data_IF_458138041990
#
_entry.id   IF_458138041990
#
_cell.length_a   1.000
_cell.length_b   1.000
_cell.length_c   1.000
_cell.angle_alpha   90.00
_cell.angle_beta   90.00
_cell.angle_gamma   90.00
#
_symmetry.space_group_name_H-M   'P 1'
#
loop_
_entity.id
_entity.type
_entity.pdbx_description
1 polymer ?
#
# COMPACT_ATOMS: atom_id res chain seq x y z
N UNK A 1 -2.77 27.63 21.43
CA UNK A 1 -2.74 27.12 20.28
C UNK A 1 -2.17 25.81 19.34
N UNK A 2 -2.91 25.12 19.03
CA UNK A 2 -2.38 23.90 17.93
C UNK A 2 -1.50 22.89 18.22
N UNK A 3 -2.29 21.83 18.82
CA UNK A 3 -2.04 20.56 18.98
C UNK A 3 -2.22 19.00 18.48
N UNK A 4 -3.33 19.33 17.23
CA UNK A 4 -3.76 18.37 16.61
C UNK A 4 -3.20 17.89 15.20
N UNK A 5 -2.53 17.98 15.19
CA UNK A 5 -1.84 17.65 13.13
C UNK A 5 -1.23 16.38 12.97
N UNK A 6 -1.03 15.78 14.28
CA UNK A 6 0.25 14.38 14.05
C UNK A 6 -0.66 12.89 14.31
N UNK A 7 -2.36 12.89 14.91
CA UNK A 7 -2.84 11.66 15.41
C UNK A 7 -3.89 10.75 14.40
N UNK A 8 -4.70 11.80 13.37
CA UNK A 8 -5.64 11.64 12.52
C UNK A 8 -5.25 10.94 11.37
N UNK A 9 -4.02 11.71 10.84
CA UNK A 9 -3.42 11.77 9.77
C UNK A 9 -2.73 9.83 10.28
N UNK A 10 -2.07 9.45 10.94
CA UNK A 10 -1.37 8.27 11.15
C UNK A 10 -2.22 7.00 11.29
N UNK A 11 -3.40 7.54 12.18
CA UNK A 11 -4.72 6.21 12.12
C UNK A 11 -5.27 6.14 10.43
N UNK A 12 -5.03 7.11 9.72
CA UNK A 12 -5.89 6.94 8.29
C UNK A 12 -5.17 5.93 7.41
N UNK A 13 -3.44 6.12 7.77
CA UNK A 13 -2.97 5.43 6.92
C UNK A 13 -2.74 3.90 7.45
N UNK A 14 -2.57 3.53 8.77
CA UNK A 14 -2.70 2.70 9.12
C UNK A 14 -4.08 1.81 8.68
N UNK A 15 -5.43 2.79 8.85
CA UNK A 15 -6.26 1.99 7.96
C UNK A 15 -5.99 1.41 6.43
N UNK A 16 -5.47 2.44 5.79
CA UNK A 16 -5.21 2.28 4.41
C UNK A 16 -4.11 1.29 4.06
N UNK A 17 -2.83 0.88 4.87
CA UNK A 17 -2.27 -0.08 5.22
C UNK A 17 -2.66 -1.63 5.17
N UNK A 18 -3.43 -1.40 6.32
CA UNK A 18 -4.24 -2.91 6.72
C UNK A 18 -5.39 -3.22 5.45
N UNK A 19 -6.05 -1.95 4.73
CA UNK A 19 -7.20 -2.39 3.69
C UNK A 19 -6.16 -2.78 2.69
N UNK A 20 -4.93 -2.18 2.53
CA UNK A 20 -4.27 -2.88 0.72
C UNK A 20 -4.06 -4.03 1.20
N UNK A 21 -3.13 -4.58 2.78
CA UNK A 21 -2.62 -5.68 3.02
C UNK A 21 -3.85 -6.84 3.03
N UNK A 22 -4.92 -6.19 3.43
CA UNK A 22 -5.80 -7.60 2.96
C UNK A 22 -6.72 -7.49 1.35
N UNK A 23 -6.37 -6.54 0.83
CA UNK A 23 -7.35 -6.86 -0.64
C UNK A 23 -6.39 -7.81 -1.40
N UNK A 24 -4.61 -7.77 -1.19
CA UNK A 24 -3.32 -8.37 -1.64
C UNK A 24 -2.56 -9.03 -0.43
N UNK A 25 -3.22 -10.08 -0.37
CA UNK A 25 -2.51 -11.10 0.69
C UNK A 25 -1.38 -11.59 0.22
N UNK A 26 -0.10 -11.27 0.85
CA UNK A 26 1.20 -12.00 0.36
C UNK A 26 2.27 -10.88 -0.20
N UNK A 27 1.90 -9.88 -0.32
CA UNK A 27 2.70 -8.01 -0.40
C UNK A 27 2.69 -7.26 0.62
N UNK A 28 3.56 -7.36 1.31
CA UNK A 28 4.25 -6.49 2.01
C UNK A 28 3.99 -5.23 1.56
N UNK A 29 3.06 -4.29 2.14
CA UNK A 29 2.69 -3.03 2.34
C UNK A 29 3.29 -1.96 2.97
N UNK A 30 4.11 -1.20 2.76
CA UNK A 30 4.15 0.00 3.84
C UNK A 30 4.22 1.52 3.20
N UNK A 31 4.01 2.26 4.02
CA UNK A 31 4.30 3.94 3.77
C UNK A 31 5.73 4.40 4.16
N UNK A 32 6.47 4.78 3.17
CA UNK A 32 7.82 5.65 3.12
C UNK A 32 7.58 7.16 3.52
N UNK A 33 8.74 7.42 4.46
CA UNK A 33 8.51 9.23 5.24
C UNK A 33 8.41 10.14 4.20
N UNK A 34 8.61 10.03 2.96
CA UNK A 34 7.86 10.43 1.66
C UNK A 34 6.55 10.98 1.46
N UNK A 35 5.94 10.34 2.39
CA UNK A 35 4.38 9.89 1.83
C UNK A 35 4.22 9.04 0.57
N UNK A 36 5.07 8.17 0.01
CA UNK A 36 4.65 7.20 -0.73
C UNK A 36 4.67 6.15 -0.38
N UNK A 37 3.96 5.47 -1.37
CA UNK A 37 3.42 3.56 -0.73
C UNK A 37 4.66 3.26 -1.42
N UNK A 38 4.62 1.48 -0.69
CA UNK A 38 5.55 0.54 -1.01
C UNK A 38 5.21 -0.24 -1.22
N UNK A 39 5.38 -1.62 -2.01
CA UNK A 39 4.86 -3.12 -2.33
C UNK A 39 5.99 -3.86 -2.14
N UNK A 40 6.32 -5.16 -1.53
CA UNK A 40 7.65 -5.67 -1.63
C UNK A 40 6.76 -7.39 -1.85
N UNK A 41 7.26 -8.33 -2.80
CA UNK A 41 6.05 -9.77 -2.53
C UNK A 41 7.29 -10.45 -2.76
N UNK A 42 8.13 -11.43 -2.21
CA UNK A 42 9.24 -12.61 -2.47
C UNK A 42 8.47 -13.46 -3.80
N UNK A 43 9.89 -13.14 -5.03
CA UNK A 43 9.84 -13.93 -6.39
C UNK A 43 8.78 -12.61 -7.49
N UNK A 44 8.21 -11.97 -7.18
CA UNK A 44 7.80 -10.69 -8.10
C UNK A 44 8.71 -9.38 -7.67
N UNK A 45 9.35 -9.36 -7.09
CA UNK A 45 9.95 -7.86 -6.52
C UNK A 45 9.29 -6.60 -6.30
N UNK A 46 9.41 -5.82 -6.15
CA UNK A 46 8.84 -4.21 -4.87
C UNK A 46 8.93 -3.37 -6.09
N UNK A 47 8.00 -2.93 -5.23
CA UNK A 47 7.05 -1.58 -6.31
C UNK A 47 7.56 -0.46 -5.00
N UNK A 48 7.98 1.29 -5.56
CA UNK A 48 8.65 1.59 -4.71
C UNK A 48 7.90 3.02 -5.28
N UNK A 49 7.91 4.11 -4.26
CA UNK A 49 7.49 5.53 -4.77
C UNK A 49 6.31 6.16 -5.73
N UNK A 50 5.15 4.93 -4.94
CA UNK A 50 3.65 5.13 -5.71
C UNK A 50 2.72 5.70 -4.94
N UNK A 51 1.83 6.62 -5.59
CA UNK A 51 0.57 6.74 -5.17
C UNK A 51 -0.37 5.70 -4.76
N UNK A 52 -1.22 5.41 -3.32
CA UNK A 52 -1.84 4.83 -2.54
C UNK A 52 -2.56 3.81 -3.95
N UNK A 53 -3.14 5.08 -4.94
CA UNK A 53 -4.67 4.28 -6.05
C UNK A 53 -3.71 3.93 -7.40
N UNK A 54 -1.92 4.00 -7.50
CA UNK A 54 -1.47 3.91 -8.30
C UNK A 54 -0.66 2.56 -8.25
N UNK A 55 -0.62 2.16 -6.61
CA UNK A 55 -0.05 0.89 -5.81
C UNK A 55 -1.16 -0.21 -6.04
N UNK A 56 -2.76 0.27 -5.65
CA UNK A 56 -3.29 -0.14 -5.99
C UNK A 56 -4.20 -0.77 -7.45
N UNK A 57 -4.14 -0.23 -8.33
CA UNK A 57 -3.97 -0.49 -9.57
C UNK A 57 -2.89 -1.77 -10.66
N UNK A 58 -1.75 -0.90 -9.92
CA UNK A 58 -0.48 -1.83 -10.05
C UNK A 58 -0.27 -3.38 -9.55
N UNK A 59 -0.99 -3.16 -8.23
CA UNK A 59 -0.92 -4.49 -7.64
C UNK A 59 -2.44 -5.42 -8.13
N UNK A 60 -3.35 -4.98 -8.42
CA UNK A 60 -4.77 -5.44 -8.75
C UNK A 60 -4.34 -5.82 -10.24
N UNK A 61 -3.39 -5.69 -11.17
CA UNK A 61 -2.51 -5.92 -12.30
C UNK A 61 -1.72 -7.12 -12.45
N UNK A 62 -1.12 -7.59 -11.45
CA UNK A 62 -0.52 -8.39 -10.36
C UNK A 62 -1.04 -9.56 -10.12
N UNK A 63 -2.14 -9.46 -9.15
CA UNK A 63 -3.11 -10.54 -8.74
C UNK A 63 -4.67 -10.87 -9.83
N UNK A 64 -4.82 -9.93 -10.19
CA UNK A 64 -6.07 -9.95 -11.62
C UNK A 64 -5.56 -10.66 -12.84
N UNK A 65 -4.56 -10.52 -13.00
CA UNK A 65 -3.93 -11.50 -13.80
C UNK A 65 -3.85 -12.80 -13.68
N UNK A 66 -3.94 -13.10 -12.81
CA UNK A 66 -3.68 -14.42 -12.36
C UNK A 66 -4.73 -15.38 -12.12
N UNK A 67 -6.13 -15.15 -12.34
CA UNK A 67 -7.16 -16.07 -13.07
C UNK A 67 -7.82 -15.99 -13.82
N UNK A 68 -6.62 -16.50 -15.20
CA UNK A 68 -6.79 -16.57 -16.43
C UNK A 68 -6.18 -18.63 -16.32
N UNK A 69 -7.37 -19.39 -15.89
CA UNK A 69 -6.77 -20.74 -16.04
C UNK A 69 -7.76 -21.44 -15.95
#
# INVERSE_FOLDING_TARGET
>A
MNGLTGSGTSALIKRLENSLQADFPGWLIARECSGRWVAKRPGWGALYGQSASELRNRLDRFTGSGDAR
#
